data_IF_099204257405
#
_entry.id   IF_099204257405
#
_cell.length_a   1.000
_cell.length_b   1.000
_cell.length_c   1.000
_cell.angle_alpha   90.00
_cell.angle_beta   90.00
_cell.angle_gamma   90.00
#
_symmetry.space_group_name_H-M   'P 1'
#
loop_
_entity.id
_entity.type
_entity.pdbx_description
1 polymer ?
#
# COMPACT_ATOMS: atom_id res chain seq x y z
N UNK A 1 -18.34 14.09 22.17
CA UNK A 1 -18.21 13.78 20.80
C UNK A 1 -18.06 12.14 20.67
N UNK A 2 -18.57 11.59 20.39
CA UNK A 2 -18.27 9.52 19.77
C UNK A 2 -16.97 10.16 18.63
N UNK A 3 -15.68 9.56 18.73
CA UNK A 3 -14.94 9.15 18.32
C UNK A 3 -15.30 8.34 17.08
N UNK A 4 -15.36 9.30 15.74
CA UNK A 4 -15.37 8.53 14.73
C UNK A 4 -14.25 7.24 14.59
N UNK A 5 -14.75 5.99 13.72
CA UNK A 5 -13.94 4.95 14.02
C UNK A 5 -12.76 5.87 12.63
N UNK A 6 -11.14 5.79 13.62
CA UNK A 6 -10.66 5.89 12.30
C UNK A 6 -9.73 4.60 12.03
N UNK A 7 -8.97 4.77 10.56
CA UNK A 7 -8.48 3.79 9.98
C UNK A 7 -6.97 4.38 10.30
N UNK A 8 -5.89 3.24 10.44
CA UNK A 8 -4.61 3.61 10.37
C UNK A 8 -4.37 2.28 9.18
N UNK A 9 -3.73 3.30 8.24
CA UNK A 9 -2.83 2.76 7.00
C UNK A 9 -1.62 2.58 7.03
N UNK A 10 -0.87 1.63 6.42
CA UNK A 10 0.24 1.06 6.44
C UNK A 10 0.61 0.95 5.09
N UNK A 11 1.30 1.53 4.17
CA UNK A 11 1.47 0.47 2.52
C UNK A 11 3.15 0.88 2.14
N UNK A 12 4.18 -0.39 1.42
CA UNK A 12 4.88 0.17 1.28
C UNK A 12 4.77 -0.76 -0.89
N UNK A 13 6.18 0.23 -1.15
CA UNK A 13 6.60 -0.41 -2.47
C UNK A 13 7.89 -0.71 -2.88
N UNK A 14 8.12 -1.98 -3.73
CA UNK A 14 9.01 -2.56 -3.79
C UNK A 14 9.57 -2.24 -5.07
N UNK A 15 10.98 -1.53 -5.14
CA UNK A 15 11.74 -1.39 -6.59
C UNK A 15 12.76 -1.91 -6.33
N UNK A 16 13.60 -2.95 -7.17
CA UNK A 16 14.50 -3.85 -7.69
C UNK A 16 15.35 -2.98 -8.78
N UNK A 17 16.48 -1.98 -7.50
CA UNK A 17 17.45 -1.68 -8.34
C UNK A 17 18.74 -2.37 -8.40
N UNK A 18 19.36 -2.46 -9.63
CA UNK A 18 19.34 -1.53 -10.48
C UNK A 18 19.55 -2.32 -11.86
N UNK A 19 19.04 -3.31 -12.14
CA UNK A 19 18.51 -4.13 -12.88
C UNK A 19 17.19 -4.38 -13.32
N UNK A 20 16.77 -2.87 -14.08
CA UNK A 20 15.74 -2.83 -15.55
C UNK A 20 14.72 -3.41 -15.58
N UNK A 21 14.25 -3.93 -14.82
CA UNK A 21 12.74 -5.30 -15.41
C UNK A 21 11.73 -4.38 -15.98
N UNK A 22 12.02 -3.42 -15.00
CA UNK A 22 10.32 -2.05 -14.59
C UNK A 22 9.55 -3.19 -13.79
N UNK A 23 9.82 -4.54 -12.99
CA UNK A 23 9.39 -4.84 -12.48
C UNK A 23 8.93 -4.09 -10.86
N UNK A 24 8.29 -4.56 -10.00
CA UNK A 24 7.95 -4.07 -8.50
C UNK A 24 6.59 -5.06 -7.72
N UNK A 25 6.56 -4.47 -6.98
CA UNK A 25 5.54 -5.23 -5.96
C UNK A 25 5.30 -3.98 -5.05
N UNK A 26 3.68 -4.27 -4.43
CA UNK A 26 3.12 -3.16 -3.56
C UNK A 26 2.65 -4.34 -2.47
N UNK A 27 2.05 -3.54 -0.86
CA UNK A 27 1.75 -4.18 -0.07
C UNK A 27 1.22 -3.22 0.94
N UNK A 28 0.30 -3.07 1.44
CA UNK A 28 -0.32 -2.38 2.60
C UNK A 28 -1.31 -3.93 3.68
N UNK A 29 -1.20 -2.46 4.90
CA UNK A 29 -2.11 -3.60 5.90
C UNK A 29 -3.48 -2.31 6.33
N UNK A 30 -4.46 -2.65 6.49
CA UNK A 30 -5.94 -1.81 7.08
C UNK A 30 -6.46 -2.14 8.27
N UNK A 31 -6.27 -1.09 9.29
CA UNK A 31 -6.50 -1.41 10.56
C UNK A 31 -7.58 -0.13 11.27
N UNK A 32 -8.98 -1.10 11.55
CA UNK A 32 -9.89 0.21 11.96
C UNK A 32 -9.33 0.19 13.66
N UNK A 33 -8.95 1.45 14.06
CA UNK A 33 -9.21 1.69 15.50
C UNK A 33 -10.69 1.50 16.49
N UNK A 34 -10.15 1.37 17.56
CA UNK A 34 -8.88 0.29 18.23
C UNK A 34 -9.06 -1.29 17.72
N UNK A 35 -8.07 -1.61 17.27
CA UNK A 35 -7.56 -3.09 16.86
C UNK A 35 -8.43 -3.76 16.03
N UNK A 36 -9.24 -3.41 15.59
CA UNK A 36 -9.77 -4.71 14.20
C UNK A 36 -8.57 -4.51 12.53
N UNK A 37 -7.74 -5.42 12.37
CA UNK A 37 -7.61 -5.58 11.12
C UNK A 37 -8.63 -5.86 10.14
N UNK A 38 -9.14 -4.73 8.94
CA UNK A 38 -9.59 -4.98 7.79
C UNK A 38 -8.79 -6.18 6.82
N UNK A 39 -7.77 -5.61 6.55
CA UNK A 39 -7.20 -6.89 6.03
C UNK A 39 -5.64 -6.15 5.55
N UNK A 40 -4.65 -7.01 5.10
CA UNK A 40 -3.93 -6.96 4.02
C UNK A 40 -3.81 -6.79 2.90
N UNK A 41 -3.40 -6.04 1.55
CA UNK A 41 -3.21 -6.65 0.29
C UNK A 41 -2.00 -6.82 -0.49
N UNK A 42 -1.56 -7.22 -1.31
CA UNK A 42 -0.65 -6.87 -1.94
C UNK A 42 -0.51 -7.03 -3.63
N UNK A 43 0.25 -6.94 -4.66
CA UNK A 43 0.49 -6.72 -6.05
C UNK A 43 1.52 -6.89 -6.25
N UNK A 44 1.50 -7.19 -7.64
CA UNK A 44 3.12 -7.30 -8.28
C UNK A 44 2.77 -6.30 -9.61
N UNK A 45 3.83 -5.18 -9.74
CA UNK A 45 3.83 -4.32 -10.82
C UNK A 45 5.07 -4.56 -12.06
N UNK A 46 4.28 -4.68 -13.21
CA UNK A 46 4.82 -5.27 -14.20
C UNK A 46 5.93 -4.26 -14.91
N UNK A 47 5.38 -2.87 -14.70
CA UNK A 47 5.84 -1.62 -15.38
C UNK A 47 5.85 -0.78 -14.43
N UNK A 48 7.03 0.17 -13.51
CA UNK A 48 7.22 0.99 -12.55
C UNK A 48 8.63 1.84 -12.85
N UNK A 49 8.89 2.69 -12.67
CA UNK A 49 9.87 3.16 -13.28
C UNK A 49 10.72 4.25 -11.91
N UNK A 50 10.23 3.81 -10.85
CA UNK A 50 11.00 4.31 -9.58
C UNK A 50 10.40 3.74 -8.60
N UNK A 51 10.96 3.62 -7.33
CA UNK A 51 10.49 3.44 -6.01
C UNK A 51 9.53 4.43 -5.83
N UNK A 52 9.64 5.48 -5.89
CA UNK A 52 8.31 6.91 -5.56
C UNK A 52 7.27 6.47 -6.62
N UNK A 53 7.29 6.20 -7.52
CA UNK A 53 6.25 5.50 -8.20
C UNK A 53 5.73 3.86 -7.42
N UNK A 54 6.85 3.04 -7.02
CA UNK A 54 6.30 1.82 -6.30
C UNK A 54 5.27 2.61 -5.05
N UNK A 55 5.72 3.03 -4.46
CA UNK A 55 5.04 3.67 -3.31
C UNK A 55 3.58 4.38 -3.25
N UNK A 56 3.47 5.27 -4.34
CA UNK A 56 2.43 5.96 -4.71
C UNK A 56 1.59 5.08 -5.21
N UNK A 57 1.73 3.89 -5.56
CA UNK A 57 0.58 2.72 -6.10
C UNK A 57 0.77 1.89 -4.79
N UNK A 58 1.48 1.87 -3.84
CA UNK A 58 1.41 1.11 -2.96
C UNK A 58 -0.05 1.95 -1.25
N UNK A 59 0.41 3.30 -1.43
CA UNK A 59 -0.63 3.92 -0.78
C UNK A 59 -2.35 4.55 -1.85
N UNK A 60 -2.01 4.00 -2.98
CA UNK A 60 -3.28 4.38 -4.01
C UNK A 60 -4.39 2.52 -3.55
N UNK A 61 -3.17 1.68 -3.74
CA UNK A 61 -4.47 0.69 -3.33
C UNK A 61 -4.60 0.33 -1.99
N UNK A 62 -3.64 1.09 -1.24
CA UNK A 62 -4.65 1.14 0.39
C UNK A 62 -5.72 2.11 0.56
N UNK A 63 -5.64 2.76 0.03
CA UNK A 63 -6.86 3.70 -0.04
C UNK A 63 -7.83 3.28 -0.43
N UNK A 64 -7.83 2.71 -1.56
CA UNK A 64 -8.87 2.48 -2.21
C UNK A 64 -9.88 0.98 -1.63
N UNK A 65 -8.57 0.16 -0.93
CA UNK A 65 -9.13 -0.73 -0.13
C UNK A 65 -10.11 -0.61 1.59
N UNK A 66 -9.14 1.23 1.45
CA UNK A 66 -10.03 1.45 3.13
C UNK A 66 -11.43 2.33 2.56
N UNK A 67 -12.08 2.92 1.13
CA UNK A 67 -13.10 3.03 1.13
C UNK A 67 -13.98 2.52 1.22
#
# INVERSE_FOLDING_TARGET
>A
MSDLPSSKINCDGAFPAPEGTGGGGWGFVVQHLPGDVRGPGTGCLRHVASALQAEAMACSAALQAAS
#
